data_IF_111169728476
#
_entry.id   IF_111169728476
#
_cell.length_a   1.000
_cell.length_b   1.000
_cell.length_c   1.000
_cell.angle_alpha   90.00
_cell.angle_beta   90.00
_cell.angle_gamma   90.00
#
_symmetry.space_group_name_H-M   'P 1'
#
loop_
_entity.id
_entity.type
_entity.pdbx_description
1 polymer ?
#
# COMPACT_ATOMS: atom_id res chain seq x y z
N UNK A 1 -1.09 15.94 10.81
CA UNK A 1 -2.52 15.50 11.31
C UNK A 1 -2.31 14.06 10.61
N UNK A 2 -3.27 12.99 11.36
CA UNK A 2 -2.70 12.11 11.21
C UNK A 2 -3.43 11.41 9.92
N UNK A 3 -3.12 10.37 8.76
CA UNK A 3 -3.30 9.88 7.46
C UNK A 3 -4.29 8.72 7.63
N UNK A 4 -4.28 8.42 8.82
CA UNK A 4 -5.56 7.64 9.69
C UNK A 4 -7.00 7.83 8.67
N UNK A 5 -7.36 8.89 8.73
CA UNK A 5 -8.66 9.33 8.03
C UNK A 5 -8.84 9.07 6.70
N UNK A 6 -7.82 9.38 6.08
CA UNK A 6 -7.26 8.95 4.42
C UNK A 6 -6.93 7.59 4.23
N UNK A 7 -6.85 6.46 5.03
CA UNK A 7 -6.24 5.23 4.69
C UNK A 7 -7.89 4.72 5.40
N UNK A 8 -8.44 5.27 6.27
CA UNK A 8 -10.25 4.91 6.62
C UNK A 8 -10.85 5.06 5.53
N UNK A 9 -10.61 5.90 4.92
CA UNK A 9 -11.41 6.44 3.29
C UNK A 9 -10.97 5.04 2.59
N UNK A 10 -9.85 5.09 2.11
CA UNK A 10 -9.53 4.44 0.75
C UNK A 10 -10.44 2.65 1.38
N UNK A 11 -9.87 2.30 2.53
CA UNK A 11 -10.14 0.97 3.07
C UNK A 11 -11.85 1.49 3.09
N UNK A 12 -12.77 1.57 4.03
CA UNK A 12 -13.85 1.51 3.43
C UNK A 12 -14.51 1.85 2.36
N UNK A 13 -14.04 2.27 1.91
CA UNK A 13 -14.72 2.90 0.20
C UNK A 13 -14.59 1.94 -0.79
N UNK A 14 -13.38 1.22 -0.75
CA UNK A 14 -12.55 0.20 -1.77
C UNK A 14 -13.65 -0.99 -1.96
N UNK A 15 -14.58 -1.37 -1.07
CA UNK A 15 -15.31 -2.73 -1.29
C UNK A 15 -14.36 -3.57 -0.91
N UNK A 16 -14.52 -4.41 0.10
CA UNK A 16 -13.70 -5.54 0.38
C UNK A 16 -12.33 -5.01 0.86
N UNK A 17 -11.80 -4.01 0.87
CA UNK A 17 -10.92 -3.65 2.12
C UNK A 17 -10.29 -3.92 3.42
N UNK A 18 -9.21 -4.73 3.50
CA UNK A 18 -8.95 -5.27 5.11
C UNK A 18 -7.93 -4.55 5.76
N UNK A 19 -7.36 -3.47 5.17
CA UNK A 19 -6.59 -2.63 6.12
C UNK A 19 -5.31 -1.72 4.70
N UNK A 20 -4.89 -0.84 5.48
CA UNK A 20 -3.94 0.27 4.42
C UNK A 20 -2.88 0.55 5.78
N UNK A 21 -1.66 0.86 5.07
CA UNK A 21 -0.70 1.16 5.88
C UNK A 21 0.33 2.33 4.82
N UNK A 22 0.60 3.18 5.41
CA UNK A 22 1.85 4.32 5.34
C UNK A 22 3.57 3.67 5.32
N UNK A 23 4.09 3.44 4.87
CA UNK A 23 4.95 2.62 5.27
C UNK A 23 6.43 2.96 5.03
N UNK A 24 7.81 3.42 5.65
CA UNK A 24 8.91 3.91 4.98
C UNK A 24 9.73 2.43 4.43
N UNK A 25 10.56 2.46 4.10
CA UNK A 25 10.84 1.51 3.18
C UNK A 25 11.73 0.70 3.89
N UNK A 26 12.71 1.05 5.30
CA UNK A 26 12.91 0.36 6.56
C UNK A 26 12.17 -0.73 7.23
N UNK A 27 10.71 -0.33 6.87
CA UNK A 27 9.86 -1.62 7.58
C UNK A 27 8.99 -0.65 8.51
N UNK A 28 9.36 0.70 8.82
CA UNK A 28 8.62 1.60 9.85
C UNK A 28 7.15 2.29 9.14
N UNK A 29 6.38 2.15 9.78
CA UNK A 29 4.91 2.52 9.29
C UNK A 29 4.94 4.00 10.42
N UNK A 30 4.58 4.64 9.39
CA UNK A 30 3.89 5.73 9.76
C UNK A 30 2.97 6.67 10.44
N UNK A 31 1.76 5.66 9.15
CA UNK A 31 0.18 5.50 9.82
C UNK A 31 -0.15 4.42 9.42
N UNK A 32 -1.34 3.48 10.21
CA UNK A 32 -2.11 2.22 9.54
C UNK A 32 -3.45 2.33 9.40
N UNK A 33 -4.38 1.71 9.44
CA UNK A 33 -6.03 1.78 9.54
C UNK A 33 -5.75 0.26 8.90
N UNK A 34 -6.70 -0.46 10.29
CA UNK A 34 -7.21 -1.78 10.21
C UNK A 34 -8.42 -1.95 10.01
N UNK A 35 -9.02 -2.62 9.38
CA UNK A 35 -10.61 -2.77 9.52
C UNK A 35 -10.42 -3.92 10.77
N UNK A 36 -11.70 -3.24 11.69
CA UNK A 36 -11.75 -4.48 13.08
C UNK A 36 -12.51 -6.12 12.26
N UNK A 37 -12.26 -6.85 12.89
CA UNK A 37 -12.45 -8.10 12.40
C UNK A 37 -11.61 -8.72 10.98
N UNK A 38 -11.14 -8.01 10.94
CA UNK A 38 -9.97 -8.55 9.49
C UNK A 38 -9.42 -9.68 9.57
N UNK A 39 -8.93 -10.44 11.05
CA UNK A 39 -8.15 -11.32 11.09
C UNK A 39 -6.80 -11.37 10.52
N UNK A 40 -6.44 -10.04 10.31
CA UNK A 40 -5.11 -10.33 9.51
C UNK A 40 -3.70 -9.61 10.79
N UNK A 41 -2.82 -10.22 10.53
CA UNK A 41 -1.58 -9.50 10.67
C UNK A 41 -1.27 -8.12 9.96
N UNK A 42 -1.65 -7.02 9.72
CA UNK A 42 -1.25 -6.22 8.88
C UNK A 42 0.62 -5.59 9.07
N UNK A 43 0.56 -5.30 10.05
CA UNK A 43 2.02 -5.30 10.22
C UNK A 43 3.13 -6.14 9.55
N UNK A 44 3.13 -7.19 10.54
CA UNK A 44 3.96 -8.27 9.57
C UNK A 44 3.48 -8.49 8.13
N UNK A 45 2.46 -8.29 7.32
CA UNK A 45 2.48 -8.32 6.14
C UNK A 45 3.00 -6.95 4.94
N UNK A 46 2.69 -6.08 6.24
CA UNK A 46 3.51 -4.94 5.26
C UNK A 46 4.63 -4.25 5.79
N UNK A 47 5.65 -5.45 6.40
CA UNK A 47 6.75 -5.48 6.75
C UNK A 47 7.41 -6.13 5.44
N UNK A 48 6.68 -7.56 5.16
CA UNK A 48 7.50 -8.73 4.39
C UNK A 48 7.18 -8.03 2.85
N UNK A 49 5.84 -7.25 2.55
CA UNK A 49 5.80 -6.42 1.54
C UNK A 49 7.07 -5.24 1.00
N UNK A 50 7.14 -4.66 2.20
CA UNK A 50 8.08 -3.97 1.96
C UNK A 50 9.63 -4.20 1.67
N UNK A 51 10.04 -5.20 2.41
CA UNK A 51 11.28 -6.02 2.08
C UNK A 51 11.07 -6.76 0.43
N UNK A 52 10.11 -7.28 0.24
CA UNK A 52 9.58 -7.36 -1.80
C UNK A 52 10.05 -6.09 -2.48
N UNK A 53 8.90 -4.94 -1.59
CA UNK A 53 9.41 -4.20 -2.65
C UNK A 53 10.54 -3.37 -3.11
N UNK A 54 11.93 -3.32 -1.81
CA UNK A 54 12.87 -3.10 -1.97
C UNK A 54 14.00 -4.12 -3.17
N UNK A 55 13.36 -5.30 -3.59
CA UNK A 55 13.74 -6.39 -4.38
C UNK A 55 13.40 -5.53 -5.82
N UNK A 56 12.44 -5.38 -5.71
CA UNK A 56 11.68 -5.14 -6.69
C UNK A 56 11.76 -3.57 -7.74
N UNK A 57 12.30 -2.76 -6.12
CA UNK A 57 12.89 -1.40 -7.07
C UNK A 57 14.38 -1.69 -7.53
N UNK A 58 15.22 -2.36 -6.46
CA UNK A 58 16.74 -3.16 -7.09
C UNK A 58 16.37 -3.53 -8.61
N UNK A 59 15.73 -4.36 -8.85
CA UNK A 59 15.71 -5.35 -10.25
C UNK A 59 15.19 -4.02 -11.68
N UNK A 60 14.05 -2.74 -11.11
CA UNK A 60 13.56 -1.97 -11.99
C UNK A 60 15.40 -0.77 -11.95
N UNK A 61 16.07 -0.66 -11.43
CA UNK A 61 17.39 0.02 -11.78
C UNK A 61 18.42 -0.83 -12.22
N UNK A 62 18.18 -2.23 -11.99
CA UNK A 62 19.10 -2.87 -12.68
C UNK A 62 18.88 -3.25 -14.49
N UNK A 63 17.29 -2.85 -14.39
CA UNK A 63 17.28 -3.10 -15.90
C UNK A 63 16.93 -2.04 -16.51
N UNK A 64 17.33 -0.65 -15.72
CA UNK A 64 17.15 0.33 -16.41
C UNK A 64 15.68 0.98 -16.90
N UNK A 65 14.46 0.56 -16.05
CA UNK A 65 12.99 0.93 -16.68
C UNK A 65 12.47 1.92 -15.93
N UNK A 66 13.15 2.59 -14.99
CA UNK A 66 12.86 4.09 -14.50
C UNK A 66 12.13 3.69 -13.02
N UNK A 67 11.72 4.17 -12.04
CA UNK A 67 11.43 4.16 -10.70
C UNK A 67 10.07 3.49 -10.78
N UNK A 68 9.86 2.47 -9.54
CA UNK A 68 8.65 1.45 -9.59
C UNK A 68 7.36 2.60 -9.06
N UNK A 69 6.69 2.56 -9.74
CA UNK A 69 5.71 3.32 -9.58
C UNK A 69 4.31 2.24 -8.20
N UNK A 70 4.27 1.14 -9.00
CA UNK A 70 3.49 -0.27 -8.38
C UNK A 70 3.47 -1.27 -8.56
N UNK A 71 3.24 -2.22 -7.31
CA UNK A 71 3.24 -3.42 -7.39
C UNK A 71 1.76 -4.09 -7.04
N UNK A 72 1.57 -5.32 -7.54
CA UNK A 72 -0.01 -5.72 -7.22
C UNK A 72 0.65 -7.33 -7.03
N UNK A 73 0.00 -8.29 -5.53
CA UNK A 73 0.51 -9.04 -5.33
C UNK A 73 -1.35 -9.67 -4.71
N UNK A 74 -1.85 -11.48 -6.20
CA UNK A 74 -2.86 -11.65 -5.94
C UNK A 74 -2.65 -12.89 -5.51
N UNK A 75 -3.33 -12.95 -4.46
CA UNK A 75 -3.32 -15.00 -3.93
C UNK A 75 -4.64 -15.04 -3.61
N UNK A 76 -4.83 -16.81 -4.09
CA UNK A 76 -6.04 -16.89 -3.09
C UNK A 76 -6.88 -16.51 -2.28
N UNK A 77 -6.67 -15.78 -1.35
CA UNK A 77 -7.09 -15.17 0.07
C UNK A 77 -6.81 -13.79 0.03
N UNK A 78 -5.73 -13.11 -0.71
CA UNK A 78 -5.91 -11.74 -0.66
C UNK A 78 -5.61 -11.10 -1.82
N UNK A 79 -5.60 -9.57 -2.14
CA UNK A 79 -4.75 -8.89 -3.15
C UNK A 79 -4.26 -7.70 -2.31
N UNK A 80 -2.83 -7.40 -2.46
CA UNK A 80 -2.52 -6.48 -2.14
C UNK A 80 -2.06 -5.89 -2.73
N UNK A 81 -1.81 -4.43 -3.22
CA UNK A 81 -1.62 -3.20 -4.24
C UNK A 81 -0.58 -2.21 -3.01
N UNK A 82 0.45 -2.27 -4.06
CA UNK A 82 1.79 -1.05 -3.22
C UNK A 82 1.88 -0.04 -4.04
N UNK A 83 1.81 1.20 -3.70
CA UNK A 83 2.21 2.18 -4.67
C UNK A 83 3.36 3.31 -3.90
N UNK A 84 4.42 3.53 -4.78
CA UNK A 84 5.54 4.65 -4.30
C UNK A 84 5.22 5.97 -4.19
N UNK A 85 5.24 6.45 -2.84
CA UNK A 85 5.02 7.64 -2.49
C UNK A 85 6.10 8.54 -2.92
N UNK A 86 6.83 8.50 -2.29
CA UNK A 86 8.22 9.20 -2.94
C UNK A 86 9.78 8.07 -2.77
N UNK A 87 10.92 8.56 -2.68
CA UNK A 87 12.15 7.36 -2.55
C UNK A 87 12.04 6.54 -1.76
N UNK A 88 11.79 7.17 -0.35
CA UNK A 88 11.66 6.55 0.72
C UNK A 88 10.45 6.04 1.25
N UNK A 89 9.14 6.42 0.72
CA UNK A 89 7.95 5.76 1.53
C UNK A 89 6.91 5.21 0.24
N UNK A 90 6.11 4.16 0.76
CA UNK A 90 5.10 3.91 0.18
C UNK A 90 3.76 3.50 1.07
N UNK A 91 2.43 3.44 0.01
CA UNK A 91 1.42 3.16 0.60
C UNK A 91 1.20 1.79 0.07
N UNK A 92 0.48 0.40 1.19
CA UNK A 92 -0.15 -0.75 0.76
C UNK A 92 -1.70 -1.30 1.35
N UNK A 93 -2.40 -0.86 0.26
CA UNK A 93 -3.84 -1.45 0.44
C UNK A 93 -4.14 -3.00 0.44
N UNK A 94 -4.44 -4.08 1.66
CA UNK A 94 -4.81 -4.76 1.37
C UNK A 94 -6.29 -5.25 1.43
N UNK A 95 -6.83 -6.38 0.20
CA UNK A 95 -8.07 -6.65 0.17
C UNK A 95 -8.47 -8.27 0.34
N UNK A 96 -9.48 -8.65 0.94
CA UNK A 96 -10.02 -9.68 0.85
C UNK A 96 -9.84 -10.04 -0.84
N UNK A 97 -10.13 -11.89 -1.15
CA UNK A 97 -9.88 -12.27 -2.55
C UNK A 97 -11.08 -11.25 -3.41
N UNK A 98 -11.72 -11.49 -2.95
CA UNK A 98 -13.42 -10.76 -3.78
C UNK A 98 -13.45 -9.09 -3.41
N UNK A 99 -12.40 -8.36 -3.16
CA UNK A 99 -12.68 -7.03 -2.96
C UNK A 99 -12.17 -6.24 -4.46
N UNK A 100 -12.76 -4.85 -4.38
CA UNK A 100 -12.41 -4.85 -6.09
C UNK A 100 -11.13 -4.00 -6.27
N UNK A 101 -10.24 -5.13 -6.57
CA UNK A 101 -8.91 -4.39 -6.97
C UNK A 101 -8.72 -3.05 -8.01
N UNK A 102 -9.74 -2.67 -8.99
CA UNK A 102 -9.44 -1.88 -9.69
C UNK A 102 -9.71 -0.50 -8.76
N UNK A 103 -10.82 -0.51 -8.18
CA UNK A 103 -11.23 0.43 -7.49
C UNK A 103 -10.32 0.80 -6.50
N UNK A 104 -9.32 -0.04 -6.30
CA UNK A 104 -8.52 0.05 -5.02
C UNK A 104 -6.87 0.47 -5.62
N UNK A 105 -6.91 0.41 -6.92
CA UNK A 105 -5.98 1.29 -7.64
C UNK A 105 -6.07 2.56 -8.13
N UNK A 106 -7.23 2.73 -8.51
CA UNK A 106 -7.66 4.13 -8.56
C UNK A 106 -7.82 4.92 -7.68
N UNK A 107 -8.18 4.74 -5.80
CA UNK A 107 -8.41 4.94 -4.99
C UNK A 107 -6.84 5.51 -4.16
N UNK A 108 -5.96 4.64 -4.29
CA UNK A 108 -4.44 4.93 -4.07
C UNK A 108 -3.99 6.01 -4.76
N UNK A 109 -4.17 5.77 -6.17
CA UNK A 109 -3.26 6.81 -7.00
C UNK A 109 -3.62 7.73 -6.78
N UNK A 110 -4.91 8.33 -6.36
CA UNK A 110 -5.74 10.00 -6.13
C UNK A 110 -4.88 10.26 -5.38
N UNK A 111 -4.93 9.21 -4.35
CA UNK A 111 -4.49 9.56 -2.46
C UNK A 111 -3.11 9.78 -3.01
N UNK A 112 -2.64 9.00 -3.33
CA UNK A 112 -0.89 9.61 -3.23
C UNK A 112 -0.29 10.70 -4.06
N UNK A 113 -1.57 11.25 -4.76
CA UNK A 113 -0.78 12.83 -4.99
C UNK A 113 -0.85 13.74 -4.05
N UNK A 114 -1.95 13.66 -3.47
CA UNK A 114 -1.94 14.59 -1.99
C UNK A 114 -1.40 13.98 -1.18
N UNK A 115 -0.80 12.59 -0.84
CA UNK A 115 0.24 12.54 0.00
C UNK A 115 1.92 12.75 0.11
N UNK A 116 2.37 13.09 -1.28
CA UNK A 116 2.95 13.61 -2.03
C UNK A 116 3.56 15.26 -1.58
N UNK A 117 2.66 16.28 -1.65
CA UNK A 117 2.81 17.47 -1.32
C UNK A 117 2.65 17.06 0.28
N UNK A 118 2.26 16.28 1.23
CA UNK A 118 2.66 16.16 2.49
C UNK A 118 3.48 15.89 3.56
N UNK A 119 4.07 14.73 2.44
CA UNK A 119 5.21 14.26 2.57
C UNK A 119 6.37 14.11 1.80
N UNK A 120 6.53 15.12 1.20
CA UNK A 120 7.71 16.18 0.61
C UNK A 120 9.12 16.07 1.34
#
# INVERSE_FOLDING_TARGET
MPFSETLKSIVESVGGGLGAVIMADDGIAIDEYLLDGSGMDLNLMAVEYASLLKEVKRMADVLKTGSLEEMAVNTGRSQVIVRTINDELFIALILGQDGNCGKGRYLLRREVFGLRERLS
#
